data_IF_797215488629
#
_entry.id   IF_797215488629
#
_cell.length_a   1.000
_cell.length_b   1.000
_cell.length_c   1.000
_cell.angle_alpha   90.00
_cell.angle_beta   90.00
_cell.angle_gamma   90.00
#
_symmetry.space_group_name_H-M   'P 1'
#
loop_
_entity.id
_entity.type
_entity.pdbx_description
1 polymer ?
#
# COMPACT_ATOMS: atom_id res chain seq x y z
N UNK A 1 24.87 -3.67 -5.37
CA UNK A 1 24.79 -4.47 -4.60
C UNK A 1 23.66 -5.36 -5.01
N UNK A 2 23.93 -6.68 -3.86
CA UNK A 2 22.67 -7.80 -4.26
C UNK A 2 21.91 -8.11 -3.13
N UNK A 3 20.77 -8.27 -3.18
CA UNK A 3 19.79 -7.27 -2.10
C UNK A 3 18.30 -8.45 -2.71
N UNK A 4 18.46 -9.30 -1.31
CA UNK A 4 17.30 -10.21 -1.13
C UNK A 4 16.05 -9.62 -0.31
N UNK A 5 14.98 -9.97 -0.92
CA UNK A 5 13.79 -8.84 -0.61
C UNK A 5 12.76 -10.64 0.10
N UNK A 6 12.75 -10.18 1.64
CA UNK A 6 11.87 -11.66 2.05
C UNK A 6 10.27 -11.05 1.76
N UNK A 7 9.46 -11.46 0.58
CA UNK A 7 7.88 -11.00 0.84
C UNK A 7 7.25 -11.88 0.77
N UNK A 8 6.60 -13.02 1.70
CA UNK A 8 6.23 -14.16 1.49
C UNK A 8 4.52 -13.97 0.67
N UNK A 9 3.88 -12.99 1.43
CA UNK A 9 2.50 -12.45 0.84
C UNK A 9 2.83 -11.48 -0.38
N UNK A 10 2.99 -11.66 -1.51
CA UNK A 10 2.78 -10.78 -2.44
C UNK A 10 0.84 -9.93 -2.78
N UNK A 11 -0.06 -10.73 -2.30
CA UNK A 11 -0.84 -9.56 -2.09
C UNK A 11 -2.20 -10.05 -1.53
N UNK A 12 -2.91 -9.44 -0.70
CA UNK A 12 -4.02 -9.73 0.76
C UNK A 12 -5.18 -10.56 0.01
N UNK A 13 -4.93 -11.75 1.11
CA UNK A 13 -5.94 -12.71 0.92
C UNK A 13 -7.62 -12.31 1.69
N UNK A 14 -8.08 -12.59 1.06
CA UNK A 14 -9.76 -12.72 1.45
C UNK A 14 -9.99 -13.06 1.90
N UNK A 15 -11.31 -13.00 3.33
CA UNK A 15 -11.30 -14.53 4.10
C UNK A 15 -10.90 -15.61 4.21
N UNK A 16 -9.23 -15.49 4.38
CA UNK A 16 -8.04 -16.88 4.23
C UNK A 16 -8.25 -17.37 2.84
N UNK A 17 -9.04 -17.11 2.14
CA UNK A 17 -8.69 -17.33 0.68
C UNK A 17 -7.43 -16.47 -0.43
N UNK A 18 -6.60 -16.69 -0.80
CA UNK A 18 -5.50 -15.91 -1.56
C UNK A 18 -6.33 -16.00 -2.85
N UNK A 19 -6.24 -14.96 -3.32
CA UNK A 19 -7.39 -14.50 -5.05
C UNK A 19 -6.05 -14.62 -6.08
N UNK A 20 -6.63 -15.94 -7.05
CA UNK A 20 -6.12 -16.32 -8.38
C UNK A 20 -5.68 -14.70 -8.94
N UNK A 21 -4.45 -14.42 -9.48
CA UNK A 21 -3.64 -13.40 -10.33
C UNK A 21 -3.56 -13.98 -11.60
N UNK A 22 -3.66 -13.00 -12.61
CA UNK A 22 -3.00 -13.78 -13.84
C UNK A 22 -1.33 -13.14 -13.79
N UNK A 23 -1.40 -11.92 -12.86
CA UNK A 23 -0.04 -11.56 -12.99
C UNK A 23 0.43 -11.21 -11.79
N UNK A 24 1.63 -11.44 -11.33
CA UNK A 24 2.06 -10.18 -9.78
C UNK A 24 2.47 -9.27 -10.18
N UNK A 25 3.09 -8.77 -11.46
CA UNK A 25 3.69 -7.66 -11.67
C UNK A 25 3.45 -6.38 -11.31
N UNK A 26 1.60 -6.51 -11.11
CA UNK A 26 0.60 -5.27 -10.13
C UNK A 26 1.23 -5.46 -8.83
N UNK A 27 1.81 -6.12 -8.33
CA UNK A 27 2.27 -6.11 -6.83
C UNK A 27 3.01 -4.90 -6.34
N UNK A 28 2.74 -4.22 -5.34
CA UNK A 28 3.63 -3.12 -4.86
C UNK A 28 5.28 -3.36 -5.04
N UNK A 29 5.51 -4.71 -4.12
CA UNK A 29 7.06 -5.60 -3.98
C UNK A 29 7.27 -5.94 -5.34
N UNK A 30 6.88 -6.28 -6.50
CA UNK A 30 7.14 -6.11 -7.42
C UNK A 30 8.11 -4.70 -8.05
N UNK A 31 7.00 -3.42 -8.05
CA UNK A 31 7.49 -2.21 -8.57
C UNK A 31 8.69 -1.85 -7.65
N UNK A 32 8.55 -2.38 -6.06
CA UNK A 32 10.11 -2.20 -5.42
C UNK A 32 11.04 -2.95 -6.22
N UNK A 33 11.02 -3.85 -6.37
CA UNK A 33 11.99 -4.97 -6.62
C UNK A 33 12.92 -4.00 -8.32
N UNK A 34 11.85 -3.95 -9.12
CA UNK A 34 12.51 -2.70 -10.01
C UNK A 34 13.01 -1.39 -9.50
N UNK A 35 12.32 -0.62 -9.02
CA UNK A 35 13.09 -0.02 -8.63
C UNK A 35 14.34 0.23 -8.38
N UNK A 36 14.85 -0.92 -7.04
CA UNK A 36 16.28 -1.16 -7.02
C UNK A 36 17.27 -1.55 -8.08
N UNK A 37 16.33 -2.60 -9.19
CA UNK A 37 17.13 -2.93 -10.33
C UNK A 37 17.34 -1.77 -11.24
N UNK A 38 16.57 -0.38 -11.34
CA UNK A 38 16.71 0.75 -12.15
C UNK A 38 17.34 1.66 -11.21
N UNK A 39 17.99 1.41 -10.02
CA UNK A 39 18.86 2.19 -9.20
C UNK A 39 20.20 1.34 -9.75
N UNK A 40 20.60 0.58 -10.79
CA UNK A 40 21.81 -0.27 -10.80
C UNK A 40 22.09 -1.70 -9.77
N UNK A 41 21.37 -2.32 -9.06
CA UNK A 41 20.78 -3.36 -8.26
C UNK A 41 20.64 -4.74 -8.92
N UNK A 42 21.31 -5.36 -7.97
CA UNK A 42 20.72 -6.82 -8.49
C UNK A 42 19.68 -7.59 -7.29
N UNK A 43 18.57 -7.84 -7.42
CA UNK A 43 17.67 -8.31 -6.37
C UNK A 43 16.88 -9.80 -6.79
N UNK A 44 17.14 -10.24 -5.82
CA UNK A 44 16.05 -11.96 -5.44
C UNK A 44 14.98 -11.70 -4.83
N UNK A 45 13.78 -11.69 -4.90
CA UNK A 45 12.65 -11.44 -4.79
C UNK A 45 12.25 -13.08 -4.27
N UNK A 46 12.23 -13.43 -2.48
CA UNK A 46 11.34 -14.60 -1.70
C UNK A 46 9.85 -14.54 -1.78
N UNK A 47 8.97 -15.31 -2.43
CA UNK A 47 7.64 -15.53 -1.80
C UNK A 47 7.31 -16.98 -1.78
N UNK A 48 6.32 -16.67 -1.29
CA UNK A 48 5.41 -18.22 -0.96
C UNK A 48 4.93 -18.59 -2.71
N UNK A 49 5.07 -20.19 -2.53
CA UNK A 49 4.35 -20.56 -4.10
C UNK A 49 3.28 -20.51 -4.05
N UNK A 50 2.16 -20.29 -3.16
CA UNK A 50 0.99 -20.00 -3.32
C UNK A 50 0.57 -18.81 -3.81
N UNK A 51 1.24 -17.59 -4.11
CA UNK A 51 1.29 -16.54 -4.65
C UNK A 51 1.77 -16.48 -6.05
N UNK A 52 1.87 -17.36 -6.92
CA UNK A 52 2.14 -17.48 -8.05
C UNK A 52 1.30 -16.69 -8.85
N UNK A 53 1.70 -16.59 -10.19
CA UNK A 53 0.62 -15.85 -11.64
C UNK A 53 -0.60 -17.58 -11.69
N UNK A 54 -1.62 -17.45 -12.04
CA UNK A 54 -2.33 -18.44 -12.45
C UNK A 54 -1.27 -18.62 -13.97
N UNK A 55 -0.68 -17.84 -14.77
CA UNK A 55 0.00 -18.25 -15.86
C UNK A 55 1.47 -18.51 -15.92
N UNK A 56 2.15 -19.08 -16.31
CA UNK A 56 3.75 -19.09 -16.54
C UNK A 56 3.95 -17.08 -17.04
N UNK A 57 5.16 -16.72 -16.55
CA UNK A 57 5.22 -15.23 -16.90
C UNK A 57 7.03 -14.98 -16.31
N UNK A 58 7.52 -14.01 -17.65
CA UNK A 58 8.58 -13.99 -17.63
C UNK A 58 8.64 -13.18 -16.67
N UNK A 59 9.61 -12.95 -15.45
CA UNK A 59 9.92 -11.87 -15.04
C UNK A 59 11.58 -11.09 -15.03
N UNK A 60 11.35 -9.89 -14.57
CA UNK A 60 12.53 -8.82 -14.62
C UNK A 60 13.74 -8.69 -14.07
N UNK A 61 13.32 -9.79 -13.02
CA UNK A 61 14.57 -9.98 -11.99
C UNK A 61 14.24 -11.25 -11.13
N UNK A 62 14.99 -12.01 -10.74
CA UNK A 62 14.81 -13.65 -9.88
C UNK A 62 14.01 -13.33 -9.06
N UNK A 63 12.94 -14.13 -9.00
CA UNK A 63 12.03 -14.69 -7.78
C UNK A 63 12.04 -16.13 -7.56
N UNK A 64 12.33 -16.31 -6.46
CA UNK A 64 12.46 -17.91 -5.41
C UNK A 64 11.12 -17.96 -4.52
N UNK A 65 10.23 -18.79 -5.42
CA UNK A 65 9.44 -19.48 -5.25
C UNK A 65 9.35 -20.46 -3.52
N UNK A 66 9.01 -20.46 -2.70
CA UNK A 66 9.21 -21.41 -1.88
C UNK A 66 7.54 -22.03 -1.52
N UNK A 67 8.02 -23.09 -0.74
CA UNK A 67 7.10 -23.90 -0.50
C UNK A 67 6.34 -23.93 0.93
N UNK A 68 4.83 -23.02 1.01
CA UNK A 68 4.43 -22.97 2.31
C UNK A 68 4.05 -23.63 3.35
N UNK A 69 4.20 -24.00 4.81
CA UNK A 69 3.46 -25.19 5.38
C UNK A 69 2.46 -24.53 6.63
N UNK A 70 1.67 -25.71 6.99
CA UNK A 70 0.96 -25.57 7.85
C UNK A 70 -0.09 -24.16 7.72
N UNK A 71 -0.30 -24.17 6.55
CA UNK A 71 -1.17 -22.43 6.36
C UNK A 71 -2.75 -22.90 7.48
N UNK A 72 -3.05 -24.06 7.41
CA UNK A 72 -4.41 -23.93 8.03
C UNK A 72 -4.39 -23.42 9.24
N UNK A 73 -3.12 -23.88 10.19
CA UNK A 73 -3.07 -23.50 11.79
C UNK A 73 -2.29 -22.07 11.31
N UNK A 74 -1.42 -21.95 10.65
CA UNK A 74 -0.92 -20.73 11.25
C UNK A 74 -1.08 -19.46 10.72
N UNK A 75 -2.24 -19.65 9.25
CA UNK A 75 -3.41 -18.87 8.49
C UNK A 75 -2.30 -17.77 7.56
N UNK A 76 -2.37 -17.32 6.86
CA UNK A 76 -2.25 -16.07 5.61
C UNK A 76 -1.26 -14.86 6.44
N UNK A 77 -1.57 -14.95 7.80
CA UNK A 77 -1.06 -13.52 9.29
C UNK A 77 0.48 -13.87 9.32
N UNK A 78 0.36 -15.34 9.29
CA UNK A 78 2.14 -15.51 10.03
C UNK A 78 2.75 -17.14 8.77
N UNK A 79 2.72 -16.33 7.96
CA UNK A 79 3.33 -17.92 6.69
C UNK A 79 4.25 -18.36 6.69
N UNK A 80 4.57 -19.91 7.04
CA UNK A 80 5.74 -20.69 7.75
C UNK A 80 6.30 -21.26 6.31
N UNK A 81 7.95 -21.22 5.77
CA UNK A 81 8.46 -22.19 5.19
C UNK A 81 9.59 -22.21 5.34
N UNK A 82 9.83 -23.78 5.89
CA UNK A 82 11.00 -24.02 6.52
C UNK A 82 12.19 -24.52 5.21
N UNK A 83 11.63 -23.82 4.29
CA UNK A 83 12.70 -24.31 2.79
C UNK A 83 13.66 -22.72 3.33
N UNK A 84 13.03 -21.91 3.68
CA UNK A 84 13.58 -20.73 3.73
C UNK A 84 14.57 -20.18 4.90
N UNK A 85 14.57 -21.25 5.87
CA UNK A 85 15.42 -21.78 6.72
C UNK A 85 16.95 -21.97 5.78
N UNK A 86 16.19 -22.82 5.37
CA UNK A 86 17.90 -23.91 4.08
C UNK A 86 18.58 -22.86 3.20
N UNK A 87 17.30 -22.39 2.60
CA UNK A 87 17.79 -21.31 1.45
C UNK A 87 18.73 -19.98 1.91
N UNK A 88 18.45 -19.11 3.27
CA UNK A 88 19.39 -18.38 3.91
C UNK A 88 20.33 -19.37 4.15
N UNK A 89 20.45 -20.16 4.73
CA UNK A 89 21.74 -20.76 5.11
C UNK A 89 22.48 -20.89 4.55
N UNK A 90 22.81 -21.38 2.76
CA UNK A 90 23.35 -21.25 1.72
C UNK A 90 23.23 -19.90 0.85
N UNK A 91 22.75 -19.16 0.92
CA UNK A 91 22.80 -18.30 -0.07
C UNK A 91 22.78 -16.50 0.78
N UNK A 92 22.85 -16.87 2.01
CA UNK A 92 22.59 -15.29 2.86
C UNK A 92 24.55 -14.71 2.44
N UNK A 93 25.17 -15.25 2.26
CA UNK A 93 26.77 -14.86 1.86
C UNK A 93 26.71 -13.97 0.77
N UNK A 94 25.90 -14.39 -0.30
CA UNK A 94 25.61 -13.63 -1.79
C UNK A 94 25.25 -12.29 -1.71
N UNK A 95 23.92 -11.98 -0.31
CA UNK A 95 23.46 -10.64 -0.64
C UNK A 95 24.51 -10.07 0.34
N UNK A 96 24.28 -8.33 -0.12
CA UNK A 96 24.71 -7.09 0.57
C UNK A 96 23.95 -7.11 1.82
N UNK A 97 22.25 -6.97 0.99
CA UNK A 97 21.57 -6.23 1.93
C UNK A 97 20.06 -7.33 1.66
N UNK A 98 19.52 -7.42 2.91
CA UNK A 98 17.81 -8.28 3.37
C UNK A 98 17.06 -7.16 3.84
N UNK A 99 15.90 -7.27 3.32
CA UNK A 99 14.47 -6.11 3.58
C UNK A 99 13.65 -7.66 3.53
N UNK A 100 13.42 -7.25 4.65
CA UNK A 100 12.17 -8.50 5.32
C UNK A 100 10.82 -8.00 5.75
N UNK A 101 9.46 -8.34 5.33
CA UNK A 101 8.42 -7.76 5.68
C UNK A 101 8.00 -8.63 6.81
N UNK A 102 7.55 -7.27 7.94
CA UNK A 102 7.10 -7.56 9.09
C UNK A 102 8.10 -7.99 9.99
N UNK A 103 7.97 -7.74 11.20
CA UNK A 103 8.28 -7.88 12.49
C UNK A 103 7.81 -9.26 12.94
N UNK A 104 6.30 -9.60 12.98
CA UNK A 104 5.53 -10.79 13.29
C UNK A 104 5.71 -11.58 11.64
N UNK A 105 6.92 -12.17 11.50
CA UNK A 105 7.13 -13.19 10.73
C UNK A 105 7.97 -13.89 10.58
N UNK A 106 7.98 -15.31 10.52
CA UNK A 106 8.60 -16.34 10.58
C UNK A 106 9.77 -15.99 9.64
N UNK A 107 9.48 -15.60 7.82
CA UNK A 107 10.52 -14.95 7.33
C UNK A 107 11.57 -13.93 8.18
N UNK A 108 11.51 -13.10 8.96
CA UNK A 108 12.09 -12.11 9.59
C UNK A 108 12.66 -12.18 10.75
N UNK A 109 12.25 -13.45 11.39
CA UNK A 109 13.44 -13.82 12.39
C UNK A 109 14.21 -14.99 12.11
N UNK A 110 14.22 -16.04 10.37
CA UNK A 110 15.10 -16.40 9.91
C UNK A 110 15.73 -15.57 9.36
N UNK A 111 15.49 -14.44 9.09
CA UNK A 111 16.55 -13.55 8.67
C UNK A 111 17.26 -12.86 9.93
N UNK A 112 17.40 -12.45 10.89
CA UNK A 112 17.42 -11.91 12.01
C UNK A 112 18.53 -12.81 12.58
N UNK A 113 17.94 -14.39 12.61
CA UNK A 113 19.19 -14.98 12.99
C UNK A 113 20.32 -15.81 12.40
N UNK A 114 20.32 -15.80 10.53
CA UNK A 114 21.34 -16.53 10.01
C UNK A 114 21.65 -14.98 9.59
N UNK A 115 21.38 -13.27 9.49
CA UNK A 115 22.15 -12.69 8.73
C UNK A 115 21.31 -11.04 9.34
N UNK A 116 21.34 -11.41 10.84
CA UNK A 116 21.18 -9.73 11.64
C UNK A 116 22.09 -8.43 11.02
N UNK A 117 23.69 -8.44 10.51
CA UNK A 117 24.00 -7.09 10.52
C UNK A 117 23.55 -7.14 9.24
N UNK A 118 22.90 -7.19 8.16
CA UNK A 118 22.38 -6.93 6.85
C UNK A 118 20.96 -6.67 6.89
N UNK A 119 20.35 -7.26 7.70
CA UNK A 119 18.47 -7.40 7.93
C UNK A 119 18.00 -6.30 8.09
N UNK A 120 17.37 -5.60 7.37
CA UNK A 120 16.21 -4.61 7.38
C UNK A 120 14.97 -4.83 7.57
N UNK A 121 14.16 -4.56 8.25
CA UNK A 121 12.53 -5.10 8.75
C UNK A 121 12.12 -4.14 8.42
N UNK A 122 11.12 -4.43 7.01
CA UNK A 122 9.82 -3.31 6.74
C UNK A 122 8.63 -3.67 7.37
N UNK A 123 8.22 -2.82 8.47
CA UNK A 123 7.34 -2.93 9.55
C UNK A 123 5.99 -2.17 8.73
N UNK A 124 4.91 -2.74 8.53
CA UNK A 124 3.61 -2.24 8.54
C UNK A 124 2.43 -1.84 9.54
N UNK A 125 2.70 -2.90 10.26
CA UNK A 125 1.60 -3.49 11.33
C UNK A 125 1.88 -2.16 12.82
N UNK A 126 0.74 -1.70 12.58
CA UNK A 126 0.30 -0.57 13.41
C UNK A 126 -0.06 -1.41 15.06
N UNK A 127 -0.67 -2.04 15.42
CA UNK A 127 -0.86 -2.85 16.58
C UNK A 127 -1.05 -4.48 16.34
N UNK A 128 -1.48 -4.76 17.51
CA UNK A 128 -1.13 -6.48 17.66
C UNK A 128 -2.37 -6.95 16.79
N UNK A 129 -1.73 -8.31 15.72
CA UNK A 129 -2.90 -9.05 15.43
C UNK A 129 -4.22 -9.56 15.98
N UNK A 130 -5.34 -9.55 15.19
CA UNK A 130 -6.66 -9.65 16.31
C UNK A 130 -6.93 -11.28 16.39
N UNK A 131 -5.92 -12.23 15.87
CA UNK A 131 -6.10 -13.20 16.13
C UNK A 131 -6.08 -13.92 17.59
N UNK A 132 -7.12 -14.83 17.84
CA UNK A 132 -6.87 -15.60 19.48
C UNK A 132 -7.00 -14.50 20.43
N UNK A 133 -7.11 -13.09 20.37
CA UNK A 133 -7.24 -12.47 21.67
C UNK A 133 -5.73 -12.14 21.42
N UNK A 134 -5.19 -11.49 20.17
CA UNK A 134 -4.01 -10.72 19.77
C UNK A 134 -2.69 -11.53 20.74
N UNK A 135 -3.49 -12.92 21.50
CA UNK A 135 -1.97 -13.47 22.53
C UNK A 135 -0.69 -13.85 21.46
N UNK A 136 -0.95 -14.43 20.42
CA UNK A 136 0.79 -14.88 20.11
C UNK A 136 1.15 -13.82 19.38
N UNK A 137 0.53 -12.36 18.85
CA UNK A 137 0.98 -11.58 18.50
C UNK A 137 1.68 -10.65 19.87
N UNK A 138 1.25 -10.73 20.82
CA UNK A 138 1.58 -9.73 22.32
C UNK A 138 3.09 -10.91 22.50
N UNK A 139 2.68 -12.48 22.43
CA UNK A 139 3.81 -13.22 22.63
C UNK A 139 5.27 -13.14 21.91
N UNK A 140 4.68 -12.75 20.91
CA UNK A 140 6.23 -12.73 19.03
C UNK A 140 6.49 -11.65 19.59
N UNK A 141 6.23 -9.90 19.81
CA UNK A 141 6.91 -9.04 19.74
C UNK A 141 7.42 -9.16 21.22
N UNK A 142 6.62 -9.47 22.36
CA UNK A 142 7.52 -9.31 24.00
C UNK A 142 8.84 -10.09 24.06
N UNK A 143 8.65 -11.31 23.47
CA UNK A 143 9.42 -12.21 23.39
C UNK A 143 10.61 -11.87 22.03
N UNK A 144 9.82 -13.00 21.26
CA UNK A 144 10.76 -13.01 20.13
C UNK A 144 11.58 -12.04 19.42
N UNK A 145 10.50 -11.24 18.70
CA UNK A 145 11.15 -9.63 18.15
C UNK A 145 12.38 -9.34 19.27
N UNK A 146 11.74 -9.11 20.51
CA UNK A 146 12.81 -8.11 22.11
C UNK A 146 14.20 -8.89 22.22
N UNK A 147 13.93 -10.05 21.65
CA UNK A 147 14.88 -11.09 22.44
C UNK A 147 16.20 -11.59 21.23
N UNK A 148 15.23 -12.32 20.05
CA UNK A 148 15.80 -13.26 19.42
C UNK A 148 16.10 -12.03 17.55
N UNK A 149 15.74 -10.95 17.88
CA UNK A 149 15.85 -10.05 16.46
C UNK A 149 16.46 -8.94 16.85
N UNK A 150 16.86 -9.07 18.19
CA UNK A 150 16.99 -7.04 18.44
C UNK A 150 18.60 -7.09 17.81
N UNK A 151 19.01 -7.72 16.99
CA UNK A 151 20.89 -7.59 16.62
C UNK A 151 20.30 -7.12 14.93
N UNK A 152 19.13 -7.43 14.48
CA UNK A 152 18.55 -7.00 12.78
C UNK A 152 19.23 -5.53 12.79
N UNK A 153 19.60 -4.88 12.14
CA UNK A 153 20.09 -3.60 11.29
C UNK A 153 19.94 -2.83 11.69
N UNK A 154 18.58 -2.48 11.38
CA UNK A 154 17.19 -2.00 11.64
C UNK A 154 15.87 -2.44 11.52
N UNK A 155 14.91 -1.53 11.68
CA UNK A 155 13.44 -1.88 11.67
C UNK A 155 13.33 -0.28 10.96
N UNK A 156 12.56 -0.10 9.71
CA UNK A 156 11.95 0.52 8.81
C UNK A 156 10.55 0.72 9.20
N UNK A 157 10.17 1.79 9.16
CA UNK A 157 8.73 1.55 9.43
C UNK A 157 7.47 2.03 8.51
N UNK A 158 6.72 1.67 8.31
CA UNK A 158 6.06 2.17 6.93
C UNK A 158 4.83 3.37 7.41
N UNK A 159 4.29 3.77 8.38
CA UNK A 159 3.89 5.00 8.63
C UNK A 159 4.10 5.51 10.26
N UNK A 160 4.13 6.62 10.76
CA UNK A 160 4.44 7.09 12.46
C UNK A 160 3.43 6.25 13.26
N UNK A 161 2.48 5.83 12.72
CA UNK A 161 1.63 4.72 14.03
C UNK A 161 2.41 3.21 13.76
N UNK A 162 3.12 2.64 13.11
CA UNK A 162 3.73 1.67 12.80
C UNK A 162 5.23 1.79 13.47
N UNK A 163 5.90 3.13 13.56
CA UNK A 163 6.91 3.31 14.30
C UNK A 163 6.44 3.51 15.71
N UNK A 164 5.58 4.26 15.73
CA UNK A 164 5.55 3.92 17.24
C UNK A 164 5.13 2.85 18.39
N UNK A 165 4.64 1.81 17.23
CA UNK A 165 4.00 0.65 17.92
C UNK A 165 5.09 -0.36 17.66
N UNK A 166 6.08 -0.34 16.68
CA UNK A 166 7.59 -1.49 17.03
C UNK A 166 8.60 -0.82 17.58
N UNK A 167 8.26 0.51 18.21
CA UNK A 167 9.33 0.92 18.83
C UNK A 167 9.02 0.92 19.91
N UNK A 168 8.09 -0.12 20.71
CA UNK A 168 8.17 -0.76 21.98
C UNK A 168 8.88 -2.01 22.24
N UNK A 169 9.06 -2.50 21.07
CA UNK A 169 9.91 -4.34 21.06
C UNK A 169 11.05 -3.99 20.51
N UNK A 170 11.29 -3.03 19.55
CA UNK A 170 12.13 -3.18 18.97
C UNK A 170 13.43 -2.36 19.25
N UNK A 171 15.22 -2.25 19.93
CA UNK A 171 16.25 -0.98 19.92
C UNK A 171 16.31 -0.27 19.05
N UNK A 172 16.04 -0.73 17.78
CA UNK A 172 17.06 -0.68 16.55
C UNK A 172 15.94 -0.08 15.39
N UNK A 173 14.99 0.84 15.41
CA UNK A 173 13.79 1.43 14.68
C UNK A 173 14.27 3.21 14.45
N UNK A 174 14.55 3.05 12.97
CA UNK A 174 14.95 4.35 11.81
C UNK A 174 13.92 5.25 12.78
N UNK A 175 14.64 6.57 12.12
CA UNK A 175 13.76 7.81 12.05
C UNK A 175 13.18 8.54 10.82
N UNK A 176 13.59 7.33 9.63
CA UNK A 176 12.79 7.71 8.86
C UNK A 176 11.79 6.54 8.75
N UNK A 177 10.66 7.23 7.94
CA UNK A 177 9.28 6.32 7.80
C UNK A 177 9.79 6.00 5.76
N UNK A 178 10.08 4.68 5.63
CA UNK A 178 9.25 4.31 3.61
C UNK A 178 8.47 3.96 3.72
N UNK A 179 7.16 4.46 3.75
CA UNK A 179 5.44 3.88 3.11
C UNK A 179 6.26 2.66 1.96
N UNK A 180 4.94 2.85 0.71
CA UNK A 180 4.81 1.89 -0.22
C UNK A 180 5.18 3.02 -1.29
N UNK A 181 5.75 2.60 -2.23
CA UNK A 181 6.73 2.99 -3.33
C UNK A 181 5.83 2.75 -4.24
N UNK A 182 4.96 3.94 -5.22
CA UNK A 182 4.40 3.79 -6.39
C UNK A 182 5.40 3.36 -7.95
N UNK A 183 4.93 2.77 -8.68
CA UNK A 183 5.69 2.89 -9.81
C UNK A 183 5.13 3.81 -10.71
N UNK A 184 6.00 5.35 -10.73
CA UNK A 184 5.42 6.07 -11.54
C UNK A 184 5.43 5.92 -12.96
N UNK A 185 5.89 5.18 -13.59
CA UNK A 185 6.18 4.68 -15.08
C UNK A 185 4.75 3.81 -15.63
N UNK A 186 4.06 3.34 -14.56
CA UNK A 186 2.50 2.83 -14.67
C UNK A 186 1.75 3.90 -14.08
N UNK A 187 1.61 4.36 -13.39
CA UNK A 187 0.75 5.87 -12.62
C UNK A 187 1.31 6.71 -13.52
N UNK A 188 1.05 7.03 -14.28
CA UNK A 188 1.50 8.54 -15.02
C UNK A 188 0.53 9.82 -14.81
N UNK A 189 1.22 10.60 -14.74
CA UNK A 189 0.35 12.34 -13.74
C UNK A 189 -0.17 12.69 -15.52
N UNK A 190 -1.50 13.32 -14.75
CA UNK A 190 -2.04 14.75 -15.94
C UNK A 190 -2.25 15.82 -15.63
N UNK A 191 -1.58 16.69 -16.04
CA UNK A 191 -2.07 18.21 -15.84
C UNK A 191 -3.19 18.92 -16.30
N UNK A 192 -4.00 17.93 -17.37
CA UNK A 192 -4.83 18.13 -17.88
C UNK A 192 -6.24 17.21 -17.16
N UNK A 193 -7.47 18.21 -16.84
CA UNK A 193 -8.89 17.28 -16.28
C UNK A 193 -9.98 17.82 -17.16
N UNK A 194 -10.57 16.50 -16.53
CA UNK A 194 -11.69 16.13 -17.07
C UNK A 194 -12.48 16.88 -15.89
N UNK A 195 -14.22 17.14 -16.08
CA UNK A 195 -15.35 17.08 -15.35
C UNK A 195 -15.67 15.81 -14.44
N UNK A 196 -14.92 15.11 -13.86
CA UNK A 196 -14.94 13.94 -13.21
C UNK A 196 -14.47 13.95 -11.85
N UNK A 197 -14.46 13.27 -10.94
CA UNK A 197 -14.12 12.82 -9.65
C UNK A 197 -14.16 11.63 -9.40
N UNK A 198 -13.15 10.66 -8.75
CA UNK A 198 -12.91 9.48 -8.78
C UNK A 198 -12.72 8.78 -7.22
N UNK A 199 -13.33 7.54 -6.66
CA UNK A 199 -13.70 7.03 -5.61
C UNK A 199 -12.97 5.38 -6.20
N UNK A 200 -11.57 4.58 -5.89
CA UNK A 200 -11.30 3.79 -5.95
C UNK A 200 -11.16 2.46 -4.73
N UNK A 201 -11.97 1.71 -4.35
CA UNK A 201 -11.41 0.70 -3.51
C UNK A 201 -12.31 -0.60 -3.59
N UNK A 202 -12.49 -1.36 -2.61
CA UNK A 202 -13.39 -2.55 -2.13
C UNK A 202 -14.71 -1.96 -2.00
N UNK A 203 -15.76 -2.31 -2.58
CA UNK A 203 -17.36 -1.92 -2.45
C UNK A 203 -17.53 -2.38 -0.80
N UNK A 204 -17.12 -2.62 -0.28
CA UNK A 204 -17.63 -3.12 1.36
C UNK A 204 -18.11 -1.65 2.30
N UNK A 205 -18.68 -2.39 3.52
CA UNK A 205 -18.68 -1.42 4.33
C UNK A 205 -18.14 -0.38 5.01
N UNK A 206 -16.57 -1.00 5.15
CA UNK A 206 -15.45 -0.47 5.50
C UNK A 206 -14.92 0.53 4.99
N UNK A 207 -15.20 0.51 3.47
CA UNK A 207 -14.80 1.63 2.76
C UNK A 207 -15.77 3.08 2.59
N UNK A 208 -17.19 2.91 3.28
CA UNK A 208 -18.22 3.55 3.43
C UNK A 208 -18.23 4.64 1.92
N UNK A 209 -18.44 4.00 0.98
CA UNK A 209 -18.27 4.65 -0.56
C UNK A 209 -19.87 5.63 -0.48
N UNK A 210 -21.11 4.74 0.02
CA UNK A 210 -22.70 4.79 0.01
C UNK A 210 -22.52 6.33 0.66
N UNK A 211 -21.24 6.63 1.88
CA UNK A 211 -21.05 8.21 2.68
C UNK A 211 -20.50 9.00 0.71
N UNK A 212 -19.50 8.38 0.14
CA UNK A 212 -19.12 9.52 -1.17
C UNK A 212 -20.37 9.85 -1.79
N UNK A 213 -21.23 8.59 -2.40
CA UNK A 213 -22.42 8.82 -3.06
C UNK A 213 -23.32 9.82 -2.69
N UNK A 214 -23.47 10.16 -0.94
CA UNK A 214 -24.32 10.87 -0.31
C UNK A 214 -23.88 12.40 -0.79
N UNK A 215 -22.73 12.38 -0.29
CA UNK A 215 -22.06 13.77 -0.54
C UNK A 215 -22.10 14.44 -1.72
N UNK A 216 -21.89 13.58 -2.53
CA UNK A 216 -21.52 13.77 -4.34
C UNK A 216 -22.95 14.35 -4.96
N UNK A 217 -23.92 13.70 -4.14
CA UNK A 217 -25.55 13.92 -4.55
C UNK A 217 -25.56 15.53 -4.00
N UNK A 218 -25.15 15.76 -3.51
CA UNK A 218 -25.15 17.31 -2.63
C UNK A 218 -24.82 18.32 -3.40
N UNK A 219 -22.88 18.12 -3.65
CA UNK A 219 -21.98 18.58 -4.54
C UNK A 219 -22.50 19.03 -5.95
N UNK A 220 -23.84 17.45 -6.45
CA UNK A 220 -23.76 17.59 -8.15
C UNK A 220 -24.67 18.60 -7.92
N UNK A 221 -26.00 19.38 -7.12
CA UNK A 221 -26.85 20.37 -6.53
C UNK A 221 -26.09 21.45 -7.01
N UNK A 222 -25.30 21.49 -6.65
CA UNK A 222 -24.80 23.13 -6.63
C UNK A 222 -24.14 23.66 -8.37
N UNK A 223 -24.66 24.79 -8.37
CA UNK A 223 -25.23 25.49 -9.49
C UNK A 223 -23.45 25.30 -10.36
N UNK A 224 -23.44 24.90 -11.15
CA UNK A 224 -22.24 25.44 -12.13
C UNK A 224 -21.80 23.60 -12.04
N UNK A 225 -21.95 22.76 -11.16
CA UNK A 225 -21.69 21.43 -10.80
C UNK A 225 -22.10 20.41 -11.33
N UNK A 226 -23.51 20.61 -12.34
CA UNK A 226 -24.28 19.73 -12.56
C UNK A 226 -23.52 18.61 -13.72
N UNK A 227 -22.16 18.76 -14.37
CA UNK A 227 -22.18 17.77 -15.26
C UNK A 227 -20.99 17.06 -14.67
N UNK A 228 -20.58 17.04 -13.75
CA UNK A 228 -19.52 16.55 -13.00
C UNK A 228 -20.21 15.35 -12.97
N UNK A 229 -18.72 14.23 -13.18
CA UNK A 229 -19.26 12.83 -12.63
C UNK A 229 -18.62 12.32 -11.57
N UNK A 230 -19.09 11.33 -11.26
CA UNK A 230 -18.45 10.72 -9.88
C UNK A 230 -18.17 9.09 -10.70
N UNK A 231 -16.91 8.68 -10.65
CA UNK A 231 -16.37 7.53 -10.95
C UNK A 231 -16.22 6.43 -9.95
N UNK A 232 -16.60 5.58 -9.93
CA UNK A 232 -16.25 4.57 -8.91
C UNK A 232 -15.82 3.00 -9.30
N UNK A 233 -14.54 3.14 -9.09
CA UNK A 233 -14.23 1.97 -9.25
C UNK A 233 -13.57 0.78 -8.57
N UNK A 234 -13.52 -0.51 -8.16
CA UNK A 234 -13.82 -1.62 -7.58
C UNK A 234 -15.04 -2.42 -7.88
N UNK A 235 -14.58 -4.16 -6.90
CA UNK A 235 -16.01 -4.88 -6.73
C UNK A 235 -16.36 -5.13 -4.98
N UNK A 236 -17.15 -5.57 -4.77
CA UNK A 236 -17.37 -6.15 -3.56
C UNK A 236 -19.16 -5.91 -3.04
N UNK A 237 -19.40 -6.77 -2.37
CA UNK A 237 -20.56 -6.88 -1.83
C UNK A 237 -21.36 -6.23 -1.80
N UNK A 238 -21.05 -5.04 -1.64
CA UNK A 238 -22.21 -3.80 -1.97
C UNK A 238 -22.30 -3.31 -3.34
N UNK A 239 -21.48 -3.62 -4.02
CA UNK A 239 -22.09 -3.37 -5.52
C UNK A 239 -23.29 -2.37 -6.01
N UNK A 240 -24.53 -3.75 -5.68
CA UNK A 240 -25.87 -3.66 -5.99
C UNK A 240 -26.69 -2.63 -5.24
N UNK A 241 -26.04 -2.50 -4.18
CA UNK A 241 -26.90 -1.73 -2.51
C UNK A 241 -26.35 -0.26 -3.44
N UNK A 242 -25.35 -0.03 -3.70
CA UNK A 242 -24.79 1.41 -4.26
C UNK A 242 -25.33 1.83 -5.27
N UNK A 243 -25.31 0.77 -6.18
CA UNK A 243 -26.12 1.06 -7.34
C UNK A 243 -27.54 1.60 -7.29
N UNK A 244 -28.51 1.01 -6.77
CA UNK A 244 -29.41 1.33 -6.66
C UNK A 244 -29.44 2.76 -5.01
N UNK A 245 -28.48 3.08 -4.66
CA UNK A 245 -28.68 4.14 -4.18
C UNK A 245 -28.41 5.54 -5.06
N UNK A 246 -27.14 5.35 -5.74
CA UNK A 246 -27.08 5.98 -6.92
C UNK A 246 -28.58 6.80 -7.60
N UNK A 247 -28.95 5.50 -7.84
CA UNK A 247 -30.54 5.83 -8.63
C UNK A 247 -31.54 6.36 -8.09
N UNK A 248 -31.88 6.17 -6.55
CA UNK A 248 -32.76 6.52 -5.66
C UNK A 248 -32.40 7.93 -5.50
N UNK A 249 -31.29 8.29 -5.56
CA UNK A 249 -30.49 10.21 -5.74
C UNK A 249 -30.98 10.63 -7.08
N UNK A 250 -31.52 9.87 -7.93
CA UNK A 250 -31.78 10.58 -9.22
C UNK A 250 -30.25 10.93 -9.85
N UNK A 251 -29.29 9.69 -10.04
CA UNK A 251 -27.58 10.32 -10.66
C UNK A 251 -27.50 9.22 -11.67
N UNK A 252 -28.07 8.80 -12.00
CA UNK A 252 -28.11 7.77 -13.01
C UNK A 252 -27.71 8.41 -14.82
N UNK A 253 -26.51 8.09 -14.96
CA UNK A 253 -25.38 8.85 -16.35
C UNK A 253 -24.54 10.02 -15.35
N UNK A 254 -24.55 9.89 -14.04
CA UNK A 254 -23.68 10.92 -13.18
C UNK A 254 -22.61 10.06 -12.21
N UNK A 255 -23.25 8.91 -12.43
CA UNK A 255 -22.38 7.85 -11.10
C UNK A 255 -22.38 6.72 -12.08
N UNK A 256 -21.16 6.66 -12.22
CA UNK A 256 -20.29 5.20 -13.41
C UNK A 256 -19.67 4.37 -12.26
N UNK A 257 -20.24 3.15 -12.39
CA UNK A 257 -19.34 2.39 -11.40
C UNK A 257 -18.28 1.41 -12.80
N UNK A 258 -17.44 1.46 -13.01
CA UNK A 258 -16.40 0.91 -13.39
C UNK A 258 -16.33 -0.61 -13.16
N UNK A 259 -16.42 -1.05 -12.38
CA UNK A 259 -15.93 -2.43 -11.69
C UNK A 259 -14.23 -2.56 -11.55
N UNK A 260 -13.70 -3.51 -11.11
CA UNK A 260 -12.28 -3.67 -11.26
C UNK A 260 -11.08 -3.04 -12.34
N UNK A 261 -10.13 -2.57 -12.16
CA UNK A 261 -9.50 -1.96 -13.65
C UNK A 261 -8.22 -2.67 -13.07
N UNK A 262 -7.38 -3.22 -14.10
CA UNK A 262 -5.79 -3.50 -13.99
C UNK A 262 -5.44 -1.53 -13.74
N UNK A 263 -4.20 -1.59 -13.37
CA UNK A 263 -3.68 -0.29 -12.68
C UNK A 263 -3.50 0.32 -13.83
N UNK A 264 -2.94 0.04 -15.06
CA UNK A 264 -2.97 0.98 -16.30
C UNK A 264 -4.18 1.65 -16.33
N UNK A 265 -5.25 0.97 -16.63
CA UNK A 265 -6.94 1.54 -16.92
C UNK A 265 -6.83 1.97 -15.60
N UNK A 266 -7.05 1.83 -14.51
CA UNK A 266 -7.09 2.93 -13.32
C UNK A 266 -6.82 4.22 -13.42
N UNK A 267 -5.24 3.89 -13.86
CA UNK A 267 -4.46 5.32 -13.78
C UNK A 267 -5.27 6.40 -14.99
N UNK A 268 -5.82 5.61 -16.25
CA UNK A 268 -6.68 6.69 -16.90
C UNK A 268 -7.59 7.24 -16.37
N UNK A 269 -8.52 7.00 -15.50
CA UNK A 269 -9.56 7.72 -15.21
C UNK A 269 -8.56 8.40 -13.29
N UNK A 270 -8.09 7.29 -12.85
CA UNK A 270 -7.42 9.01 -11.85
C UNK A 270 -6.58 10.33 -12.71
N UNK A 271 -5.99 9.73 -13.19
CA UNK A 271 -4.88 10.99 -13.88
C UNK A 271 -5.57 12.10 -14.47
N UNK A 272 -6.88 11.75 -15.03
CA UNK A 272 -7.75 12.77 -15.71
C UNK A 272 -8.85 13.52 -14.73
N UNK A 273 -9.24 13.02 -13.90
CA UNK A 273 -10.07 13.46 -12.21
C UNK A 273 -9.19 14.72 -11.50
N UNK A 274 -10.36 15.47 -11.22
CA UNK A 274 -10.11 16.54 -10.84
C UNK A 274 -9.85 16.02 -8.85
N UNK A 275 -10.51 15.82 -8.85
CA UNK A 275 -10.55 14.87 -6.81
C UNK A 275 -10.07 13.28 -6.92
N UNK A 276 -9.88 12.65 -6.14
CA UNK A 276 -9.78 11.61 -5.58
C UNK A 276 -10.20 11.78 -4.19
N UNK A 277 -11.33 10.59 -4.08
CA UNK A 277 -12.20 10.80 -2.51
C UNK A 277 -12.12 9.80 -1.71
N UNK A 278 -11.97 9.60 -0.42
CA UNK A 278 -11.67 8.69 0.53
C UNK A 278 -12.72 8.61 1.60
N UNK A 279 -13.74 8.60 1.96
CA UNK A 279 -14.46 8.71 3.42
C UNK A 279 -14.25 7.42 3.96
N UNK A 280 -13.29 6.90 4.71
CA UNK A 280 -13.30 4.93 4.59
C UNK A 280 -13.67 5.16 6.72
N UNK A 281 -14.18 4.51 6.86
CA UNK A 281 -14.78 4.17 8.30
C UNK A 281 -13.59 3.30 9.47
N UNK A 282 -12.35 2.74 8.44
CA UNK A 282 -11.68 2.11 9.49
C UNK A 282 -10.14 1.82 8.40
N UNK A 283 -9.08 2.16 7.98
CA UNK A 283 -8.14 2.00 7.23
C UNK A 283 -6.81 2.29 7.84
N UNK A 284 -5.66 1.46 7.45
CA UNK A 284 -4.34 1.74 7.92
C UNK A 284 -3.66 2.31 7.09
N UNK A 285 -3.44 1.72 5.38
CA UNK A 285 -2.40 2.19 4.56
C UNK A 285 -3.80 1.99 3.04
N UNK A 286 -4.12 3.09 2.45
CA UNK A 286 -4.73 2.99 1.65
C UNK A 286 -3.70 3.05 -0.01
N UNK A 287 -3.09 2.39 -0.41
CA UNK A 287 -1.84 2.65 -1.53
C UNK A 287 -2.79 3.73 -2.64
N UNK A 288 -3.96 3.45 -2.91
CA UNK A 288 -4.52 4.09 -3.74
C UNK A 288 -4.86 5.88 -3.18
N UNK A 289 -4.44 6.55 -2.38
CA UNK A 289 -3.92 7.74 -2.18
C UNK A 289 -2.80 8.11 -2.89
N UNK A 290 -1.79 7.42 -2.53
CA UNK A 290 -0.33 7.71 -2.95
C UNK A 290 -0.65 7.27 -4.76
N UNK A 291 -1.23 6.47 -5.23
CA UNK A 291 -1.49 6.57 -6.77
C UNK A 291 -2.17 7.14 -7.00
N UNK A 292 -3.51 7.87 -6.52
CA UNK A 292 -4.09 9.31 -7.03
C UNK A 292 -2.81 10.51 -6.84
N UNK A 293 -2.18 10.35 -5.85
CA UNK A 293 -1.16 11.89 -5.77
C UNK A 293 -0.04 11.59 -7.14
N UNK A 294 0.65 10.31 -6.88
CA UNK A 294 1.59 10.44 -7.95
C UNK A 294 0.77 10.61 -9.88
N UNK A 295 0.00 10.41 -9.75
CA UNK A 295 -0.98 10.66 -11.01
C UNK A 295 -1.72 12.28 -11.01
N UNK A 296 -0.94 13.46 -10.21
CA UNK A 296 -1.47 14.53 -10.06
C UNK A 296 -2.75 14.26 -9.88
N UNK A 297 -3.48 14.16 -8.72
CA UNK A 297 -5.12 14.16 -8.63
C UNK A 297 -5.05 14.12 -7.25
N UNK A 298 -5.66 15.50 -6.71
CA UNK A 298 -5.64 16.28 -5.46
C UNK A 298 -6.75 14.92 -4.24
N UNK A 299 -6.40 15.09 -2.97
CA UNK A 299 -7.02 13.95 -2.66
C UNK A 299 -7.99 14.87 -1.72
N UNK A 300 -9.23 14.19 -1.28
CA UNK A 300 -10.45 14.44 -0.49
C UNK A 300 -10.61 13.38 0.64
N UNK A 301 -10.35 13.60 1.81
CA UNK A 301 -9.77 12.16 2.48
C UNK A 301 -10.64 12.73 4.01
N UNK A 302 -11.34 11.70 4.65
CA UNK A 302 -11.11 11.64 6.03
C UNK A 302 -9.98 11.41 7.58
N UNK A 303 -9.78 11.46 8.63
CA UNK A 303 -8.58 11.23 9.19
C UNK A 303 -8.17 9.93 9.29
N UNK A 304 -8.52 8.98 8.95
CA UNK A 304 -8.67 7.36 8.85
C UNK A 304 -7.38 7.12 8.20
N UNK A 305 -7.32 6.94 7.07
CA UNK A 305 -6.39 6.91 6.80
C UNK A 305 -4.49 7.50 7.20
N UNK A 306 -3.69 6.49 6.99
CA UNK A 306 -2.56 7.20 7.80
C UNK A 306 -1.44 8.34 6.44
N UNK A 307 -1.97 7.86 5.52
CA UNK A 307 -2.13 8.98 4.44
C UNK A 307 -2.69 10.45 4.52
N UNK A 308 -3.43 10.82 5.84
CA UNK A 308 -3.69 12.33 5.70
C UNK A 308 -3.14 13.19 6.39
N UNK A 309 -2.04 12.40 6.99
CA UNK A 309 -0.82 13.25 7.95
C UNK A 309 -0.18 13.86 6.49
N UNK A 310 0.29 13.56 5.80
CA UNK A 310 0.96 13.95 4.43
C UNK A 310 0.45 14.98 3.02
N UNK A 311 -1.07 14.16 3.19
CA UNK A 311 -2.28 15.30 2.66
C UNK A 311 -1.99 16.53 3.21
N UNK A 312 -1.78 16.68 4.64
CA UNK A 312 -2.56 18.11 4.88
C UNK A 312 -1.12 18.60 4.60
N UNK A 313 0.24 18.25 5.50
CA UNK A 313 1.43 18.63 5.58
C UNK A 313 2.09 19.14 4.11
N UNK A 314 1.58 18.80 3.10
CA UNK A 314 2.30 18.94 1.68
C UNK A 314 0.85 19.43 0.82
N UNK A 315 0.09 20.45 1.52
CA UNK A 315 -1.26 20.22 0.51
C UNK A 315 -1.86 19.76 -0.87
N UNK A 316 -1.39 18.58 -0.28
CA UNK A 316 -1.92 17.30 -1.77
C UNK A 316 -3.54 17.02 -1.65
N UNK A 317 -4.09 18.13 -1.02
CA UNK A 317 -5.43 18.02 -1.48
C UNK A 317 -6.35 18.18 0.02
N UNK A 318 -7.74 17.68 0.81
CA UNK A 318 -8.18 18.43 1.76
C UNK A 318 -7.84 17.25 2.67
N UNK A 319 -7.78 17.10 4.05
CA UNK A 319 -8.33 15.63 5.33
C UNK A 319 -8.77 16.74 5.77
N UNK A 320 -10.04 16.36 6.60
CA UNK A 320 -10.70 16.73 7.56
C UNK A 320 -11.84 15.70 8.05
N UNK A 321 -11.96 15.12 9.47
CA UNK A 321 -12.73 13.91 10.50
C UNK A 321 -13.67 14.01 9.51
N UNK A 322 -14.55 15.43 9.26
CA UNK A 322 -16.20 15.44 8.39
C UNK A 322 -15.50 15.98 7.15
N UNK A 323 -15.35 15.28 6.07
CA UNK A 323 -15.80 16.69 4.89
C UNK A 323 -17.20 16.42 4.31
N UNK A 324 -17.42 17.48 3.30
CA UNK A 324 -18.83 17.86 2.47
C UNK A 324 -18.70 18.05 1.06
N UNK A 325 -19.88 18.37 0.59
CA UNK A 325 -20.13 18.74 -0.48
C UNK A 325 -19.05 20.53 -0.80
N UNK A 326 -19.00 21.04 0.05
CA UNK A 326 -18.44 22.52 -0.15
C UNK A 326 -16.61 22.03 -0.16
N UNK A 327 -16.12 21.24 0.41
CA UNK A 327 -14.92 20.25 0.56
C UNK A 327 -14.51 19.57 -0.87
N UNK A 328 -15.79 18.90 -1.58
CA UNK A 328 -15.58 18.68 -3.49
C UNK A 328 -15.77 20.07 -3.98
N UNK A 329 -16.57 20.89 -4.14
CA UNK A 329 -16.14 22.52 -4.48
C UNK A 329 -15.13 22.97 -4.48
N UNK A 330 -14.24 23.11 -2.85
CA UNK A 330 -12.84 23.59 -2.94
C UNK A 330 -12.19 23.01 -3.28
N UNK A 331 -11.60 22.01 -3.48
CA UNK A 331 -10.71 20.92 -4.48
C UNK A 331 -10.74 21.14 -5.98
N UNK A 332 -12.26 21.27 -6.41
CA UNK A 332 -12.66 21.38 -7.90
C UNK A 332 -12.08 23.20 -8.35
N UNK A 333 -12.48 23.92 -7.37
CA UNK A 333 -12.08 25.16 -7.75
C UNK A 333 -10.57 25.64 -7.45
N UNK A 334 -9.89 25.21 -6.58
CA UNK A 334 -8.38 24.72 -6.79
C UNK A 334 -7.84 24.02 -7.09
N UNK A 335 -8.23 23.29 -8.08
CA UNK A 335 -7.51 22.26 -8.62
C UNK A 335 -6.20 22.24 -9.32
N UNK A 336 -5.88 23.64 -10.00
CA UNK A 336 -4.98 23.87 -10.44
C UNK A 336 -3.25 23.74 -9.67
N UNK A 337 -3.22 24.94 -8.20
CA UNK A 337 -2.38 24.59 -6.95
C UNK A 337 -2.78 23.12 -6.46
N UNK A 338 -3.76 22.57 -6.18
CA UNK A 338 -3.31 20.81 -5.50
C UNK A 338 -2.66 19.51 -6.83
N UNK A 339 -2.94 20.00 -7.85
CA UNK A 339 -2.53 19.76 -8.81
C UNK A 339 -1.11 19.61 -8.71
N UNK A 340 -0.79 21.10 -8.70
CA UNK A 340 1.11 21.08 -8.91
C UNK A 340 1.51 20.59 -7.87
N UNK A 341 1.24 20.88 -6.21
CA UNK A 341 1.37 20.37 -5.38
C UNK A 341 1.92 18.38 -5.50
N UNK A 342 0.83 18.01 -5.80
CA UNK A 342 0.75 16.40 -6.33
C UNK A 342 2.14 16.18 -7.48
N UNK A 343 2.02 17.07 -8.33
CA UNK A 343 3.36 16.66 -9.41
C UNK A 343 4.57 16.84 -8.88
N UNK A 344 4.82 17.88 -7.56
CA UNK A 344 5.86 18.25 -6.85
C UNK A 344 6.08 17.23 -6.16
N UNK A 345 5.41 17.04 -5.34
CA UNK A 345 5.66 15.44 -4.62
C UNK A 345 5.33 14.23 -4.88
N UNK A 346 5.54 13.92 -6.28
CA UNK A 346 5.11 12.62 -7.05
C UNK A 346 6.21 11.75 -6.93
N UNK A 347 7.66 12.09 -6.81
CA UNK A 347 8.81 11.60 -6.48
C UNK A 347 8.70 10.83 -5.65
N UNK A 348 8.60 11.34 -4.45
CA UNK A 348 8.87 11.17 -2.95
C UNK A 348 8.11 10.23 -2.97
N UNK A 349 6.66 10.08 -3.12
CA UNK A 349 6.45 8.36 -3.47
C UNK A 349 6.27 7.31 -4.60
N UNK A 350 7.44 7.74 -4.76
CA UNK A 350 7.85 6.80 -6.02
C UNK A 350 8.44 5.27 -5.34
N UNK A 351 8.53 4.32 -6.04
CA UNK A 351 9.00 2.91 -5.77
C UNK A 351 11.05 3.50 -5.35
N UNK A 352 11.19 4.10 -6.58
CA UNK A 352 12.73 4.49 -6.73
C UNK A 352 12.81 5.37 -5.51
N UNK A 353 12.14 6.14 -5.01
CA UNK A 353 12.54 7.21 -3.74
C UNK A 353 12.50 6.36 -2.68
N UNK A 354 11.70 5.65 -2.44
CA UNK A 354 11.72 4.24 -1.48
C UNK A 354 12.88 3.33 -1.56
N UNK A 355 13.04 2.72 -2.46
CA UNK A 355 14.36 1.96 -3.24
C UNK A 355 15.77 2.53 -2.30
N UNK A 356 16.09 4.03 -2.82
CA UNK A 356 17.17 4.77 -2.40
C UNK A 356 17.17 4.89 -1.21
N UNK A 357 15.63 5.34 -0.39
CA UNK A 357 16.00 5.84 1.28
C UNK A 357 16.57 4.58 1.74
N UNK A 358 16.05 3.19 1.52
CA UNK A 358 16.73 1.58 1.74
C UNK A 358 17.98 1.70 1.71
N UNK A 359 18.74 2.13 0.61
CA UNK A 359 19.92 2.20 0.05
C UNK A 359 20.90 2.88 1.33
N UNK A 360 20.62 4.65 1.54
CA UNK A 360 20.36 5.44 2.39
C UNK A 360 20.56 4.94 4.02
N UNK A 361 19.68 4.10 4.47
CA UNK A 361 19.53 3.92 5.54
C UNK A 361 20.61 2.50 5.99
N UNK A 362 21.02 2.02 5.05
CA UNK A 362 21.85 0.83 5.03
C UNK A 362 22.87 1.20 4.58
N UNK A 363 23.55 2.16 4.41
CA UNK A 363 24.74 2.97 4.47
C UNK A 363 25.50 3.61 5.53
N UNK A 364 24.05 4.67 5.62
CA UNK A 364 24.48 4.98 7.20
C UNK A 364 24.45 4.60 8.72
N UNK A 365 23.58 3.62 8.62
CA UNK A 365 23.42 2.82 9.75
C UNK A 365 25.04 1.75 9.85
N UNK A 366 25.84 2.07 9.44
CA UNK A 366 27.14 1.78 9.63
C UNK A 366 27.51 1.53 11.44
N UNK A 367 27.16 0.60 12.05
CA UNK A 367 28.22 -0.05 13.34
C UNK A 367 29.73 -0.15 13.20
#
# INVERSE_FOLDING_TARGET
MKIAILNPILFTATDGLIPTVTTIKDTMIYGMCLAFKKLGHEVTLIALDDYRASQPENYDFEIVFLKGMCQRVLTNALPFSPQLWKWLKINQSKFDMVISSETFSFHSLFAALLCPNKTIIWQELTAHQNKLHKIPSKIWHNIIARFLMKNVKCVVARSTKAKKFIAQYMPLVSDKIIDHGIDIDKFKFSASKEKQIISSSQLIHRKNVDGIIHKYAKFHKIPGYENFKLIIAGRGEQESQLKDLAKGLNLDGFVEFVGFLPQIELNRYIRTSMAFLVNTRKDLNMVSIPEAIVSGTPILTNLQPASADFVIKYKLGIAKQEWDENDIKEIVDNNTEYVKNCVEYRYKLSSEYAAQDFINIYNNEQR
#
